data_IF_426483758835
#
_entry.id   IF_426483758835
#
_cell.length_a   1.000
_cell.length_b   1.000
_cell.length_c   1.000
_cell.angle_alpha   90.00
_cell.angle_beta   90.00
_cell.angle_gamma   90.00
#
_symmetry.space_group_name_H-M   'P 1'
#
loop_
_entity.id
_entity.type
_entity.pdbx_description
1 polymer ?
#
# COMPACT_ATOMS: atom_id res chain seq x y z
N UNK A 1 41.63 -37.93 -24.80
CA UNK A 1 40.25 -36.70 -24.12
C UNK A 1 40.18 -35.33 -25.58
N UNK A 2 41.40 -35.03 -25.61
CA UNK A 2 41.64 -33.99 -26.69
C UNK A 2 41.15 -34.31 -27.94
N UNK A 3 40.83 -35.69 -28.40
CA UNK A 3 40.21 -36.24 -29.50
C UNK A 3 38.95 -36.00 -30.02
N UNK A 4 37.97 -36.40 -28.75
CA UNK A 4 36.82 -35.91 -28.26
C UNK A 4 36.63 -34.69 -28.66
N UNK A 5 37.19 -33.77 -28.15
CA UNK A 5 37.04 -32.11 -28.11
C UNK A 5 37.59 -31.74 -29.46
N UNK A 6 38.12 -32.10 -30.34
CA UNK A 6 38.18 -31.46 -31.65
C UNK A 6 37.05 -32.12 -32.36
N UNK A 7 36.48 -33.09 -32.36
CA UNK A 7 35.91 -34.04 -33.24
C UNK A 7 34.40 -33.36 -33.22
N UNK A 8 33.98 -33.38 -32.02
CA UNK A 8 32.78 -32.10 -31.62
C UNK A 8 32.73 -31.11 -30.73
N UNK A 9 33.70 -30.31 -31.70
CA UNK A 9 33.59 -28.53 -31.27
C UNK A 9 32.48 -28.04 -31.21
N UNK A 10 31.47 -27.96 -32.31
CA UNK A 10 29.90 -27.71 -32.67
C UNK A 10 29.07 -28.06 -31.11
N UNK A 11 28.85 -29.08 -31.55
CA UNK A 11 28.37 -29.66 -29.90
C UNK A 11 28.67 -29.05 -28.22
N UNK A 12 29.79 -29.29 -28.74
CA UNK A 12 30.68 -28.38 -26.98
C UNK A 12 30.17 -26.81 -27.19
N UNK A 13 30.26 -26.36 -28.52
CA UNK A 13 29.59 -24.54 -28.62
C UNK A 13 28.06 -24.75 -28.33
N UNK A 14 27.26 -25.63 -28.83
CA UNK A 14 25.90 -25.50 -28.77
C UNK A 14 25.39 -25.60 -26.65
N UNK A 15 26.04 -26.88 -26.07
CA UNK A 15 26.21 -27.23 -25.34
C UNK A 15 26.70 -26.11 -24.12
N UNK A 16 27.21 -25.51 -24.59
CA UNK A 16 27.62 -24.20 -23.72
C UNK A 16 27.24 -23.17 -23.57
N UNK A 17 26.33 -22.42 -25.10
CA UNK A 17 25.66 -21.67 -25.36
C UNK A 17 24.34 -21.99 -24.39
N UNK A 18 23.66 -23.75 -24.51
CA UNK A 18 22.62 -23.44 -23.81
C UNK A 18 22.82 -23.42 -22.16
N UNK A 19 23.91 -23.88 -21.68
CA UNK A 19 24.25 -23.87 -20.14
C UNK A 19 24.46 -22.39 -20.03
N UNK A 20 24.64 -20.96 -20.85
CA UNK A 20 24.87 -19.73 -20.85
C UNK A 20 23.97 -19.41 -20.11
N UNK A 21 22.75 -19.82 -21.79
CA UNK A 21 21.23 -19.33 -21.40
C UNK A 21 20.44 -19.80 -20.32
N UNK A 22 20.56 -20.97 -19.87
CA UNK A 22 20.08 -21.03 -18.53
C UNK A 22 20.33 -20.41 -17.38
N UNK A 23 22.36 -20.31 -17.35
CA UNK A 23 22.55 -19.62 -16.45
C UNK A 23 21.97 -17.76 -16.14
N UNK A 24 21.99 -17.69 -17.45
CA UNK A 24 21.70 -16.26 -17.42
C UNK A 24 20.18 -15.63 -17.12
N UNK A 25 19.10 -16.62 -17.66
CA UNK A 25 17.60 -16.74 -17.43
C UNK A 25 17.78 -17.05 -15.66
N UNK A 26 18.30 -18.54 -14.50
CA UNK A 26 18.58 -18.09 -13.61
C UNK A 26 18.84 -17.34 -12.74
N UNK A 27 20.26 -16.27 -13.02
CA UNK A 27 19.98 -14.90 -12.89
C UNK A 27 19.39 -13.78 -12.66
N UNK A 28 18.98 -13.59 -14.09
CA UNK A 28 17.73 -12.76 -14.03
C UNK A 28 16.65 -12.89 -13.36
N UNK A 29 15.70 -14.17 -12.94
CA UNK A 29 15.11 -14.80 -12.33
C UNK A 29 15.14 -14.31 -10.57
N UNK A 30 16.51 -14.89 -10.31
CA UNK A 30 16.85 -14.52 -9.02
C UNK A 30 16.94 -12.94 -9.02
N UNK A 31 17.47 -12.55 -9.63
CA UNK A 31 17.77 -10.72 -9.44
C UNK A 31 16.09 -9.90 -9.74
N UNK A 32 15.37 -10.26 -10.36
CA UNK A 32 14.30 -10.15 -10.53
C UNK A 32 13.55 -10.00 -9.17
N UNK A 33 13.23 -11.41 -9.12
CA UNK A 33 12.88 -11.37 -7.62
C UNK A 33 13.36 -10.86 -6.24
N UNK A 34 14.68 -10.62 -6.40
CA UNK A 34 15.43 -10.00 -5.13
C UNK A 34 14.91 -8.31 -5.41
N UNK A 35 15.03 -7.99 -7.02
CA UNK A 35 14.49 -6.02 -6.69
C UNK A 35 13.05 -6.11 -6.73
N UNK A 36 12.28 -7.05 -6.91
CA UNK A 36 11.01 -7.00 -6.67
C UNK A 36 10.84 -7.11 -5.14
N UNK A 37 11.33 -7.81 -4.36
CA UNK A 37 11.17 -7.69 -2.69
C UNK A 37 11.26 -6.42 -2.18
N UNK A 38 12.60 -6.09 -2.88
CA UNK A 38 13.16 -4.81 -2.40
C UNK A 38 12.29 -3.96 -2.39
N UNK A 39 11.76 -3.29 -3.89
CA UNK A 39 10.95 -2.64 -4.30
C UNK A 39 9.78 -2.86 -3.31
N UNK A 40 9.44 -3.77 -3.28
CA UNK A 40 8.21 -3.52 -2.14
C UNK A 40 8.40 -3.20 -0.83
N UNK A 41 9.37 -3.93 0.08
CA UNK A 41 9.95 -3.55 0.90
C UNK A 41 10.57 -2.08 1.47
N UNK A 42 10.73 -1.65 0.24
CA UNK A 42 11.39 -0.03 0.14
C UNK A 42 9.85 0.66 -0.01
N UNK A 43 8.53 0.40 -1.08
CA UNK A 43 7.87 1.19 -0.74
C UNK A 43 6.76 1.21 0.27
N UNK A 44 6.95 0.05 0.98
CA UNK A 44 6.18 -0.39 2.54
C UNK A 44 7.54 0.22 3.93
N UNK A 45 8.77 0.60 3.25
CA UNK A 45 9.63 1.25 4.43
C UNK A 45 9.40 2.93 4.23
N UNK A 46 9.27 3.16 3.00
CA UNK A 46 8.70 4.57 3.13
C UNK A 46 7.51 5.30 3.57
N UNK A 47 7.00 4.49 3.31
CA UNK A 47 5.59 4.49 3.81
C UNK A 47 5.49 4.41 5.49
N UNK A 48 6.35 3.46 5.85
CA UNK A 48 6.82 3.03 7.46
C UNK A 48 7.31 4.16 8.62
N UNK A 49 8.05 4.95 6.99
CA UNK A 49 9.12 5.48 7.72
C UNK A 49 8.11 7.18 7.84
N UNK A 50 7.19 7.39 6.64
CA UNK A 50 6.08 8.89 6.53
C UNK A 50 5.21 8.57 7.75
N UNK A 51 5.42 7.13 8.66
CA UNK A 51 4.04 7.10 9.96
C UNK A 51 5.17 7.14 11.27
N UNK A 52 6.25 7.71 10.44
CA UNK A 52 6.65 8.17 12.44
C UNK A 52 6.93 9.44 11.93
N UNK A 53 5.65 10.28 13.12
CA UNK A 53 5.42 10.94 14.35
C UNK A 53 4.31 11.78 14.48
N UNK A 54 3.75 11.68 15.54
CA UNK A 54 4.55 12.03 16.96
C UNK A 54 5.10 11.44 17.66
N UNK A 55 6.20 11.71 18.45
CA UNK A 55 6.83 10.06 18.86
C UNK A 55 6.04 8.90 19.33
N UNK A 56 5.83 8.21 19.02
CA UNK A 56 5.13 6.84 18.99
C UNK A 56 5.06 6.07 20.63
N UNK A 57 3.96 6.12 21.13
CA UNK A 57 3.33 5.72 22.37
C UNK A 57 4.21 4.57 22.51
N UNK A 58 4.65 3.75 23.79
CA UNK A 58 5.18 2.14 23.72
C UNK A 58 4.32 1.37 22.98
N UNK A 59 3.14 1.59 22.84
CA UNK A 59 1.96 0.62 22.35
C UNK A 59 1.43 0.89 21.12
N UNK A 60 2.04 2.15 20.22
CA UNK A 60 2.09 2.25 19.05
C UNK A 60 3.53 1.56 18.41
N UNK A 61 5.08 1.49 18.81
CA UNK A 61 5.32 1.42 18.99
C UNK A 61 5.57 -0.34 18.63
N UNK A 62 4.80 -0.75 19.62
CA UNK A 62 4.50 -2.42 19.51
C UNK A 62 3.64 -2.55 18.26
N UNK A 63 2.65 -1.83 18.22
CA UNK A 63 2.00 -2.05 16.88
C UNK A 63 2.28 -1.53 15.60
N UNK A 64 3.33 -1.13 15.49
CA UNK A 64 4.45 -0.79 14.62
C UNK A 64 5.72 -2.35 14.51
N UNK A 65 5.58 -2.67 15.10
CA UNK A 65 6.44 -3.86 15.57
C UNK A 65 5.82 -4.97 14.92
N UNK A 66 4.44 -5.20 15.20
CA UNK A 66 3.13 -6.30 15.20
C UNK A 66 3.49 -6.09 13.69
N UNK A 67 2.84 -5.06 12.98
CA UNK A 67 2.71 -4.83 11.64
C UNK A 67 3.50 -5.37 10.98
N UNK A 68 4.94 -5.02 11.00
CA UNK A 68 6.56 -5.67 10.69
C UNK A 68 6.68 -6.97 10.59
N UNK A 69 5.98 -7.81 11.85
CA UNK A 69 6.30 -9.09 11.61
C UNK A 69 5.19 -10.12 10.92
N UNK A 70 3.95 -9.43 10.95
CA UNK A 70 2.99 -9.83 10.37
C UNK A 70 3.18 -10.02 8.18
N UNK A 71 3.99 -8.79 8.30
CA UNK A 71 4.28 -8.44 6.61
C UNK A 71 5.75 -9.70 6.56
N UNK A 72 6.37 -9.66 7.89
CA UNK A 72 7.34 -10.97 7.48
C UNK A 72 6.48 -12.68 6.94
N UNK A 73 5.96 -12.58 7.85
CA UNK A 73 4.71 -13.74 8.05
C UNK A 73 4.30 -13.96 6.82
N UNK A 74 3.78 -13.31 5.71
CA UNK A 74 3.45 -13.41 4.41
C UNK A 74 4.28 -13.70 3.27
N UNK A 75 5.72 -13.56 3.55
CA UNK A 75 6.79 -13.80 2.47
C UNK A 75 7.32 -15.44 3.22
N UNK A 76 6.71 -15.87 3.95
CA UNK A 76 7.04 -17.89 5.00
C UNK A 76 6.03 -18.30 4.78
N UNK A 77 4.71 -17.58 4.42
CA UNK A 77 3.26 -18.24 4.08
C UNK A 77 3.83 -19.54 2.79
N UNK A 78 3.16 -20.54 3.10
CA UNK A 78 3.01 -21.35 1.94
C UNK A 78 1.98 -20.80 0.85
N UNK A 79 2.43 -21.10 -0.68
CA UNK A 79 1.47 -21.15 -1.33
C UNK A 79 0.15 -21.70 -1.72
N UNK A 80 -0.23 -22.78 -0.97
CA UNK A 80 -1.58 -23.27 -0.41
C UNK A 80 -1.91 -22.16 0.08
N UNK A 81 -1.57 -21.47 1.20
CA UNK A 81 -2.61 -20.70 2.14
C UNK A 81 -2.67 -19.18 1.66
N UNK A 82 -1.84 -18.94 1.09
CA UNK A 82 -2.40 -17.65 0.07
C UNK A 82 -4.09 -17.94 -0.89
N UNK A 83 -4.78 -17.65 -0.23
CA UNK A 83 -6.15 -18.14 -0.98
C UNK A 83 -6.57 -16.71 -1.27
N UNK A 84 -7.17 -16.35 -2.39
CA UNK A 84 -8.37 -15.15 -2.89
C UNK A 84 -9.65 -15.53 -2.58
N UNK A 85 -10.12 -16.11 -1.27
CA UNK A 85 -11.57 -16.58 -0.97
C UNK A 85 -12.12 -15.36 0.22
N UNK A 86 -12.95 -15.28 0.08
CA UNK A 86 -13.76 -13.92 1.43
C UNK A 86 -13.74 -14.49 2.58
N UNK A 87 -13.44 -15.85 2.95
CA UNK A 87 -13.87 -16.79 4.04
C UNK A 87 -11.89 -16.25 4.59
N UNK A 88 -11.00 -16.25 3.66
CA UNK A 88 -9.82 -16.41 4.39
C UNK A 88 -9.35 -15.28 4.66
N UNK A 89 -9.59 -14.11 3.61
CA UNK A 89 -9.39 -13.02 3.76
C UNK A 89 -10.53 -12.12 5.34
N UNK A 90 -11.38 -12.23 5.21
CA UNK A 90 -12.50 -12.16 6.38
C UNK A 90 -11.42 -12.83 7.89
N UNK A 91 -11.30 -13.98 7.77
CA UNK A 91 -9.82 -14.69 9.00
C UNK A 91 -9.30 -13.69 9.27
N UNK A 92 -8.56 -13.54 8.41
CA UNK A 92 -7.12 -13.03 8.79
C UNK A 92 -7.13 -11.35 8.99
N UNK A 93 -8.01 -10.50 8.53
CA UNK A 93 -8.51 -9.24 8.98
C UNK A 93 -9.02 -9.15 10.48
N UNK A 94 -9.86 -10.36 10.92
CA UNK A 94 -10.59 -10.25 12.06
C UNK A 94 -9.38 -10.58 13.43
N UNK A 95 -8.26 -11.79 12.83
CA UNK A 95 -7.15 -11.62 13.50
C UNK A 95 -6.47 -10.68 13.50
N UNK A 96 -5.97 -10.02 12.86
CA UNK A 96 -5.18 -8.62 12.99
C UNK A 96 -6.10 -7.72 13.68
N UNK A 97 -7.36 -7.34 13.41
CA UNK A 97 -7.82 -6.80 14.55
C UNK A 97 -7.67 -6.95 15.71
N UNK A 98 -7.86 -8.05 16.08
CA UNK A 98 -8.23 -8.71 17.35
C UNK A 98 -6.89 -8.61 17.96
N UNK A 99 -5.60 -8.51 17.57
CA UNK A 99 -4.11 -8.50 17.79
C UNK A 99 -4.11 -7.68 17.60
N UNK A 100 -4.32 -6.07 17.14
CA UNK A 100 -3.91 -4.82 17.11
C UNK A 100 -4.93 -4.63 18.23
N UNK A 101 -6.54 -5.04 18.58
CA UNK A 101 -6.80 -4.13 19.70
C UNK A 101 -5.90 -4.95 21.24
N UNK A 102 -5.59 -6.06 20.97
CA UNK A 102 -4.75 -6.31 22.31
C UNK A 102 -3.36 -5.86 22.86
N UNK A 103 -2.49 -4.67 21.93
CA UNK A 103 -2.18 -3.92 22.15
C UNK A 103 -2.51 -3.09 22.66
N UNK A 104 -3.52 -2.21 22.38
CA UNK A 104 -4.03 -0.91 23.20
C UNK A 104 -4.49 -0.95 23.93
N UNK A 105 -5.37 -2.52 24.52
CA UNK A 105 -6.38 -2.70 25.48
C UNK A 105 -5.67 -3.89 25.81
N UNK A 106 -4.47 -4.38 26.62
CA UNK A 106 -4.00 -5.66 27.08
C UNK A 106 -5.34 -5.70 28.42
N UNK A 107 -5.80 -5.30 29.15
CA UNK A 107 -6.87 -5.51 30.38
C UNK A 107 -8.04 -5.96 30.39
N UNK A 108 -8.74 -5.63 28.92
CA UNK A 108 -9.54 -6.28 28.26
C UNK A 108 -9.66 -7.81 27.86
N UNK A 109 -10.37 -8.59 28.53
CA UNK A 109 -10.79 -9.91 27.97
C UNK A 109 -11.08 -10.15 26.54
N UNK A 110 -11.76 -8.92 25.94
CA UNK A 110 -12.24 -8.62 24.45
C UNK A 110 -11.78 -7.68 23.91
N UNK A 111 -10.50 -7.50 24.01
CA UNK A 111 -10.34 -6.50 23.05
C UNK A 111 -11.14 -5.60 22.02
N UNK A 112 -11.34 -6.46 21.21
CA UNK A 112 -11.62 -5.83 19.63
C UNK A 112 -13.10 -5.04 20.09
N UNK A 113 -13.70 -5.53 20.70
CA UNK A 113 -14.86 -4.95 21.32
C UNK A 113 -15.19 -4.06 21.95
N UNK A 114 -13.99 -2.86 21.77
CA UNK A 114 -13.94 -1.93 22.45
C UNK A 114 -14.16 -0.85 21.23
N UNK A 115 -14.05 -1.58 20.45
CA UNK A 115 -14.37 -0.14 19.11
C UNK A 115 -16.12 -0.32 19.19
N UNK A 116 -16.55 0.84 18.87
CA UNK A 116 -18.15 0.83 18.55
C UNK A 116 -18.20 0.48 16.98
N UNK A 117 -19.58 -0.09 16.62
CA UNK A 117 -19.96 -0.43 15.19
C UNK A 117 -19.76 0.54 14.69
N UNK A 118 -19.80 1.70 14.59
CA UNK A 118 -20.11 3.16 13.95
C UNK A 118 -18.44 3.08 13.07
N UNK A 119 -17.07 2.83 13.82
CA UNK A 119 -15.90 3.01 14.28
C UNK A 119 -15.26 2.06 12.78
N UNK A 120 -16.00 0.12 13.61
CA UNK A 120 -15.66 -0.44 12.48
C UNK A 120 -16.06 -0.69 11.11
N UNK A 121 -16.98 0.19 11.02
CA UNK A 121 -17.76 0.67 9.36
C UNK A 121 -16.37 1.31 9.00
N UNK A 122 -16.52 2.39 9.73
CA UNK A 122 -15.25 3.31 8.97
C UNK A 122 -14.20 2.44 8.37
N UNK A 123 -13.62 1.95 9.80
CA UNK A 123 -12.10 0.59 9.45
C UNK A 123 -12.51 0.18 7.76
N UNK A 124 -13.44 -0.72 7.77
CA UNK A 124 -13.97 -1.40 6.52
C UNK A 124 -13.93 -0.53 5.29
N UNK A 125 -14.79 0.75 5.64
CA UNK A 125 -14.78 1.45 4.38
C UNK A 125 -13.18 2.02 4.01
N UNK A 126 -12.06 2.28 5.24
CA UNK A 126 -10.94 3.34 4.72
C UNK A 126 -10.38 2.15 3.93
N UNK A 127 -10.08 0.61 4.64
CA UNK A 127 -9.59 -0.23 3.76
C UNK A 127 -9.52 -0.91 2.78
N UNK A 128 -11.18 -0.87 2.46
CA UNK A 128 -11.92 -1.19 1.12
C UNK A 128 -11.60 0.36 -0.10
N UNK A 129 -11.65 1.44 0.43
CA UNK A 129 -11.30 2.68 -0.07
C UNK A 129 -9.67 2.42 -0.44
N UNK A 130 -9.34 2.14 0.46
CA UNK A 130 -7.10 2.38 0.14
C UNK A 130 -6.95 0.92 -0.82
N UNK A 131 -7.29 -0.06 -0.78
CA UNK A 131 -8.03 -1.63 -1.91
C UNK A 131 -7.58 -1.19 -3.13
N UNK A 132 -9.42 -0.48 -3.50
CA UNK A 132 -9.39 -0.41 -4.72
C UNK A 132 -8.63 0.48 -5.74
N UNK A 133 -8.17 1.46 -4.60
CA UNK A 133 -7.28 2.53 -5.22
C UNK A 133 -5.99 2.00 -5.69
N UNK A 134 -5.13 0.95 -4.79
CA UNK A 134 -4.53 0.31 -5.13
C UNK A 134 -4.46 -0.50 -5.99
N UNK A 135 -5.75 -1.56 -6.37
CA UNK A 135 -6.20 -2.31 -7.31
C UNK A 135 -6.19 -1.64 -8.68
N UNK A 136 -6.68 -0.65 -8.35
CA UNK A 136 -7.26 0.51 -9.78
C UNK A 136 -5.87 0.85 -10.38
N UNK A 137 -4.71 1.33 -9.52
CA UNK A 137 -3.34 1.84 -10.15
C UNK A 137 -2.73 1.04 -10.85
N UNK A 138 -1.45 1.10 -12.01
CA UNK A 138 -0.63 0.17 -12.84
C UNK A 138 0.18 -0.05 -12.00
N UNK A 139 0.67 -1.38 -12.37
CA UNK A 139 0.57 -2.44 -13.43
C UNK A 139 -0.77 -3.32 -12.83
N UNK A 140 -1.24 -2.90 -11.91
CA UNK A 140 -2.32 -3.57 -10.61
C UNK A 140 -3.23 -3.50 -11.29
N UNK A 141 -4.18 -2.77 -12.26
CA UNK A 141 -5.18 -3.13 -12.51
C UNK A 141 -5.54 -4.01 -13.87
N UNK A 142 -4.67 -4.27 -14.20
CA UNK A 142 -4.56 -6.11 -15.11
C UNK A 142 -5.29 -7.05 -13.85
N UNK A 143 -5.23 -6.64 -12.66
CA UNK A 143 -5.58 -8.06 -12.06
C UNK A 143 -6.86 -7.59 -11.14
N UNK A 144 -7.32 -6.46 -11.02
CA UNK A 144 -7.83 -5.74 -9.83
C UNK A 144 -9.28 -5.97 -10.68
N UNK A 145 -9.13 -5.97 -12.30
CA UNK A 145 -10.11 -6.30 -13.20
C UNK A 145 -10.47 -7.61 -13.27
N UNK A 146 -9.99 -9.17 -12.88
CA UNK A 146 -10.46 -10.42 -12.98
C UNK A 146 -10.77 -10.50 -12.05
N UNK A 147 -11.89 -11.57 -12.61
CA UNK A 147 -12.99 -12.47 -11.28
C UNK A 147 -12.68 -13.24 -10.41
N UNK A 148 -13.07 -12.86 -9.96
CA UNK A 148 -12.70 -14.25 -8.07
C UNK A 148 -12.56 -15.53 -8.53
N UNK A 149 -13.46 -15.94 -9.34
CA UNK A 149 -13.57 -16.99 -10.02
C UNK A 149 -12.49 -17.44 -10.96
N UNK A 150 -11.75 -16.82 -11.81
CA UNK A 150 -10.54 -16.97 -12.45
C UNK A 150 -9.17 -17.06 -11.44
N UNK A 151 -9.11 -16.68 -10.47
CA UNK A 151 -7.98 -16.41 -9.03
C UNK A 151 -8.41 -18.49 -8.80
N UNK A 152 -9.58 -18.66 -8.39
CA UNK A 152 -10.04 -19.90 -7.95
C UNK A 152 -9.74 -21.16 -8.82
N UNK A 153 -10.17 -20.71 -10.15
CA UNK A 153 -9.83 -21.74 -11.30
C UNK A 153 -8.00 -22.30 -11.54
N UNK A 154 -6.91 -20.83 -11.31
CA UNK A 154 -5.75 -20.99 -11.03
C UNK A 154 -5.12 -21.77 -9.87
N UNK A 155 -5.89 -21.20 -8.97
CA UNK A 155 -5.62 -22.35 -7.67
C UNK A 155 -5.83 -23.62 -7.68
N UNK A 156 -7.13 -24.05 -7.84
CA UNK A 156 -7.63 -25.20 -8.13
C UNK A 156 -6.69 -26.33 -9.23
N UNK A 157 -6.79 -25.48 -10.29
CA UNK A 157 -5.50 -26.21 -11.60
C UNK A 157 -3.84 -26.43 -10.79
N UNK A 158 -3.89 -25.62 -9.53
CA UNK A 158 -2.40 -25.75 -9.16
C UNK A 158 -2.67 -26.71 -8.05
N UNK A 159 -3.57 -26.78 -7.99
CA UNK A 159 -3.89 -28.01 -6.53
C UNK A 159 -3.90 -29.59 -6.96
N UNK A 160 -4.79 -29.65 -8.10
CA UNK A 160 -4.91 -30.64 -9.23
C UNK A 160 -3.20 -31.24 -9.58
N UNK A 161 -2.73 -30.69 -10.60
CA UNK A 161 -1.26 -30.95 -10.52
C UNK A 161 -0.79 -31.12 -9.81
N UNK A 162 -0.48 -30.19 -8.12
CA UNK A 162 0.06 -30.98 -7.42
C UNK A 162 -0.41 -31.99 -6.25
N UNK A 163 -1.02 -32.23 -6.46
CA UNK A 163 -1.75 -33.84 -5.20
C UNK A 163 -1.82 -34.88 -6.29
N UNK A 164 -1.52 -34.32 -7.60
CA UNK A 164 -1.75 -35.27 -8.50
C UNK A 164 -0.87 -36.87 -8.35
N UNK A 165 -1.24 -37.95 -8.07
CA UNK A 165 -0.08 -39.32 -7.72
C UNK A 165 0.49 -39.46 -8.77
N UNK A 166 0.88 -39.35 -9.88
CA UNK A 166 1.96 -39.25 -11.04
C UNK A 166 3.21 -38.28 -10.85
N UNK A 167 2.85 -36.90 -9.88
CA UNK A 167 3.54 -35.97 -9.53
C UNK A 167 3.86 -36.35 -8.13
N UNK A 168 3.08 -36.88 -7.22
CA UNK A 168 4.18 -37.16 -5.66
C UNK A 168 5.35 -38.60 -6.19
N UNK A 169 4.45 -39.31 -6.53
CA UNK A 169 5.46 -40.68 -7.48
C UNK A 169 6.55 -39.87 -8.20
N UNK A 170 6.45 -38.75 -9.12
CA UNK A 170 7.55 -37.98 -9.67
C UNK A 170 8.89 -37.69 -8.70
N UNK A 171 8.00 -36.87 -7.47
CA UNK A 171 8.71 -35.91 -6.33
C UNK A 171 9.31 -37.50 -5.69
N UNK A 172 9.14 -38.72 -5.43
CA UNK A 172 9.54 -39.77 -4.68
C UNK A 172 10.67 -40.18 -5.48
N UNK A 173 10.94 -39.78 -6.94
CA UNK A 173 12.19 -40.11 -7.73
C UNK A 173 12.58 -38.87 -8.18
N UNK A 174 13.47 -38.46 -7.85
CA UNK A 174 14.05 -36.94 -8.46
C UNK A 174 14.59 -37.01 -9.56
N UNK A 175 15.58 -38.18 -10.19
CA UNK A 175 15.83 -38.44 -11.64
C UNK A 175 14.73 -38.37 -13.11
N UNK A 176 13.50 -38.93 -12.50
CA UNK A 176 12.45 -38.90 -13.46
C UNK A 176 11.49 -37.53 -13.37
N UNK A 177 11.59 -36.80 -11.98
CA UNK A 177 11.47 -35.82 -11.86
C UNK A 177 11.79 -34.60 -12.85
N UNK A 178 13.45 -35.10 -12.67
CA UNK A 178 14.09 -34.18 -14.13
C UNK A 178 14.02 -33.80 -15.07
N UNK A 179 13.72 -35.41 -15.67
CA UNK A 179 13.55 -35.80 -17.04
C UNK A 179 12.16 -35.83 -17.75
N UNK A 180 11.32 -35.61 -16.51
CA UNK A 180 9.31 -35.18 -17.06
C UNK A 180 9.75 -33.99 -17.44
N UNK A 181 10.14 -33.26 -16.41
CA UNK A 181 10.49 -31.83 -16.55
C UNK A 181 11.31 -31.35 -17.95
N UNK A 182 12.27 -31.48 -17.93
CA UNK A 182 13.13 -31.77 -19.28
C UNK A 182 12.18 -32.09 -20.70
N UNK A 183 12.08 -33.24 -20.58
CA UNK A 183 10.75 -33.33 -21.81
C UNK A 183 9.62 -32.49 -22.23
N UNK A 184 9.01 -32.43 -20.88
CA UNK A 184 7.61 -30.80 -21.05
C UNK A 184 8.52 -29.99 -21.48
N UNK A 185 9.54 -29.22 -20.75
CA UNK A 185 10.51 -28.20 -21.74
C UNK A 185 10.54 -28.54 -23.44
N UNK A 186 11.09 -29.50 -23.64
CA UNK A 186 11.21 -29.91 -24.99
C UNK A 186 10.86 -29.66 -25.45
N UNK A 187 9.25 -30.18 -25.56
CA UNK A 187 8.02 -30.14 -26.45
C UNK A 187 7.61 -28.79 -26.54
N UNK A 188 8.10 -27.53 -25.89
CA UNK A 188 7.34 -26.57 -26.12
C UNK A 188 8.51 -25.68 -26.27
N UNK A 189 9.48 -25.80 -26.38
CA UNK A 189 10.89 -25.01 -26.59
C UNK A 189 10.88 -24.17 -27.97
N UNK A 190 9.56 -24.26 -29.20
CA UNK A 190 8.94 -23.43 -30.16
C UNK A 190 8.10 -22.70 -30.17
N UNK A 191 7.77 -22.49 -28.58
CA UNK A 191 6.67 -21.40 -28.78
C UNK A 191 7.02 -20.71 -27.71
N UNK A 192 7.18 -18.82 -28.43
CA UNK A 192 7.58 -18.16 -27.23
C UNK A 192 6.86 -17.28 -26.50
N UNK A 193 5.90 -17.78 -27.00
CA UNK A 193 4.53 -17.08 -26.56
C UNK A 193 3.81 -17.99 -25.40
N UNK A 194 4.18 -18.99 -25.57
CA UNK A 194 3.85 -20.19 -24.70
C UNK A 194 4.86 -19.97 -23.03
N UNK A 195 6.13 -19.56 -23.68
CA UNK A 195 7.52 -19.56 -22.56
C UNK A 195 6.68 -17.89 -22.27
N UNK A 196 6.84 -16.90 -22.49
CA UNK A 196 6.55 -15.37 -22.17
C UNK A 196 4.93 -15.87 -21.23
N UNK A 197 4.07 -16.60 -21.81
CA UNK A 197 2.92 -17.01 -20.97
C UNK A 197 2.62 -17.70 -19.69
N UNK A 198 3.98 -18.62 -19.48
CA UNK A 198 3.79 -19.95 -18.35
C UNK A 198 4.78 -19.27 -17.28
N UNK A 199 5.78 -18.53 -17.84
CA UNK A 199 6.93 -17.94 -16.87
C UNK A 199 6.13 -16.64 -15.85
N UNK A 200 5.33 -16.09 -16.68
CA UNK A 200 4.70 -15.20 -15.82
C UNK A 200 3.37 -15.47 -15.06
N UNK A 201 3.13 -16.81 -15.58
CA UNK A 201 1.61 -17.08 -14.90
C UNK A 201 1.50 -17.78 -13.37
N UNK A 202 2.45 -18.40 -12.84
CA UNK A 202 2.81 -18.83 -11.79
C UNK A 202 3.81 -18.31 -10.55
N UNK A 203 5.08 -17.99 -10.97
CA UNK A 203 5.54 -17.36 -9.88
C UNK A 203 5.40 -15.76 -10.25
N UNK A 204 4.64 -15.52 -10.93
CA UNK A 204 4.40 -13.78 -11.19
C UNK A 204 2.94 -14.13 -10.37
N UNK A 205 1.62 -14.55 -10.40
CA UNK A 205 0.57 -14.93 -9.73
C UNK A 205 1.03 -14.35 -8.79
N UNK A 206 1.74 -15.89 -7.85
CA UNK A 206 1.87 -16.03 -6.29
C UNK A 206 3.00 -14.81 -5.96
N UNK A 207 3.67 -14.07 -6.16
CA UNK A 207 4.27 -12.71 -6.23
C UNK A 207 3.62 -12.08 -6.08
N UNK A 208 2.19 -11.39 -6.98
CA UNK A 208 1.33 -10.84 -6.98
C UNK A 208 0.44 -10.83 -5.69
N UNK A 209 0.04 -11.91 -5.48
CA UNK A 209 -0.88 -12.81 -4.36
C UNK A 209 -0.29 -12.16 -2.85
N UNK A 210 1.09 -12.80 -2.92
CA UNK A 210 1.90 -12.58 -1.65
C UNK A 210 2.13 -10.32 -1.46
N UNK A 211 2.25 -10.07 -2.24
CA UNK A 211 1.90 -8.51 -2.58
C UNK A 211 0.52 -8.01 -2.51
N UNK A 212 -0.58 -8.60 -2.62
CA UNK A 212 -1.99 -7.90 -2.32
C UNK A 212 -2.03 -8.47 -0.46
N UNK A 213 -1.34 -9.56 -0.20
CA UNK A 213 -1.69 -10.28 0.93
C UNK A 213 -1.04 -8.98 2.11
N UNK A 214 0.35 -8.51 1.81
CA UNK A 214 1.22 -7.86 2.37
C UNK A 214 0.65 -6.08 2.16
N UNK A 215 -0.35 -5.90 1.17
CA UNK A 215 -0.65 -4.32 1.50
C UNK A 215 -2.12 -4.81 2.28
N UNK A 216 -2.77 -5.75 1.85
CA UNK A 216 -4.14 -5.82 3.08
C UNK A 216 -3.94 -6.15 4.16
N UNK A 217 -2.83 -6.58 4.56
CA UNK A 217 -2.43 -6.87 6.07
C UNK A 217 -1.90 -5.54 6.63
N UNK A 218 -1.03 -4.70 5.57
CA UNK A 218 -0.42 -3.65 6.06
C UNK A 218 -1.64 -2.54 6.01
N UNK A 219 -2.82 -2.53 5.48
CA UNK A 219 -4.10 -1.32 5.84
C UNK A 219 -4.77 -2.05 6.56
N UNK A 220 -5.11 -3.27 6.88
CA UNK A 220 -6.20 -3.53 8.13
C UNK A 220 -5.42 -3.35 9.12
N UNK A 221 -4.13 -3.32 9.35
CA UNK A 221 -3.26 -3.36 10.86
C UNK A 221 -2.94 -2.06 10.94
N UNK A 222 -2.75 -1.21 9.83
CA UNK A 222 -3.10 0.30 10.42
C UNK A 222 -4.04 1.00 10.90
N UNK A 223 -5.48 0.57 10.15
CA UNK A 223 -6.45 1.07 9.93
C UNK A 223 -7.05 1.27 11.19
N UNK A 224 -7.00 -0.77 11.96
CA UNK A 224 -7.18 -1.28 13.28
C UNK A 224 -6.34 -0.45 14.51
N UNK A 225 -4.90 0.08 14.14
CA UNK A 225 -4.01 0.61 14.98
C UNK A 225 -4.20 2.09 15.19
N UNK A 226 -4.82 2.55 13.69
CA UNK A 226 -6.21 4.09 13.58
C UNK A 226 -7.10 4.02 15.11
N UNK A 227 -7.71 3.10 15.21
CA UNK A 227 -8.70 2.74 15.40
C UNK A 227 -8.97 2.76 17.26
N UNK A 228 -8.00 1.26 17.60
CA UNK A 228 -7.86 1.65 18.84
C UNK A 228 -6.63 2.06 19.43
N UNK A 229 -5.96 2.86 18.56
CA UNK A 229 -5.39 4.27 19.30
C UNK A 229 -5.67 5.45 19.72
N UNK A 230 -7.21 5.20 19.14
CA UNK A 230 -8.19 6.78 19.48
C UNK A 230 -7.57 7.88 18.78
N UNK A 231 -6.75 7.61 17.61
CA UNK A 231 -6.12 8.45 17.14
C UNK A 231 -6.82 9.03 15.62
N UNK A 232 -7.24 10.52 15.42
CA UNK A 232 -8.18 10.48 14.41
C UNK A 232 -7.58 10.95 13.31
N UNK A 233 -5.79 11.00 13.31
CA UNK A 233 -4.96 10.89 12.32
C UNK A 233 -4.03 10.05 12.07
N UNK A 234 -3.67 9.26 10.97
CA UNK A 234 -2.67 8.44 11.06
C UNK A 234 -0.97 8.50 10.79
N UNK A 235 -0.87 10.14 10.38
CA UNK A 235 0.12 11.04 10.03
C UNK A 235 0.18 12.59 10.29
N UNK A 236 0.73 12.97 10.92
CA UNK A 236 1.29 14.05 10.99
C UNK A 236 0.87 15.29 10.35
N UNK A 237 1.73 14.77 9.37
CA UNK A 237 0.76 15.67 7.48
C UNK A 237 -0.42 15.47 7.61
N UNK A 238 -1.47 14.57 7.69
CA UNK A 238 -2.45 14.61 7.47
C UNK A 238 -3.43 15.35 8.28
N UNK A 239 -3.03 15.57 9.80
CA UNK A 239 -2.86 16.66 10.90
C UNK A 239 -2.89 17.73 10.50
N UNK A 240 -1.84 18.47 10.04
CA UNK A 240 -0.96 19.56 9.69
C UNK A 240 -2.07 20.32 8.02
N UNK A 241 -1.86 19.09 7.44
CA UNK A 241 -2.74 19.26 6.21
C UNK A 241 -4.39 19.76 6.72
N UNK A 242 -4.80 19.27 7.23
CA UNK A 242 -6.36 19.49 8.17
C UNK A 242 -6.66 20.59 8.33
N UNK A 243 -5.71 20.80 9.34
CA UNK A 243 -5.24 22.15 10.39
C UNK A 243 -5.09 23.13 9.25
N UNK A 244 -4.06 23.44 8.26
CA UNK A 244 -4.20 24.34 7.40
C UNK A 244 -4.93 24.97 6.64
N UNK A 245 -5.85 23.29 6.20
CA UNK A 245 -7.32 23.50 5.64
C UNK A 245 -7.76 24.71 6.60
N UNK A 246 -8.39 24.54 7.62
CA UNK A 246 -9.06 24.99 9.02
C UNK A 246 -8.54 26.07 8.93
N UNK A 247 -7.11 26.78 9.26
CA UNK A 247 -6.58 27.91 9.28
C UNK A 247 -6.61 28.91 8.57
N UNK A 248 -6.64 28.04 7.25
CA UNK A 248 -6.71 29.17 6.10
C UNK A 248 -8.34 29.62 5.47
N UNK A 249 -9.21 28.91 6.40
CA UNK A 249 -10.52 29.32 6.40
C UNK A 249 -10.99 29.98 7.40
N UNK A 250 -10.44 29.91 9.19
CA UNK A 250 -10.60 30.70 9.34
C UNK A 250 -9.79 32.34 9.51
N UNK A 251 -8.60 32.47 8.85
CA UNK A 251 -7.90 33.62 8.31
C UNK A 251 -9.09 34.43 7.92
N UNK A 252 -9.68 33.56 6.50
CA UNK A 252 -11.16 34.60 5.65
C UNK A 252 -12.04 35.49 6.22
N UNK A 253 -12.81 34.58 7.28
CA UNK A 253 -13.51 34.96 8.27
C UNK A 253 -13.36 36.47 8.96
N UNK A 254 -11.75 36.34 9.29
CA UNK A 254 -11.27 37.85 9.65
C UNK A 254 -11.98 39.45 9.22
N UNK A 255 -12.16 38.90 7.59
CA UNK A 255 -12.26 40.01 6.72
C UNK A 255 -13.80 40.25 6.51
N UNK A 256 -14.76 39.17 7.04
CA UNK A 256 -15.87 39.22 6.33
C UNK A 256 -16.39 37.60 5.39
N UNK A 257 -15.40 36.54 5.46
CA UNK A 257 -15.46 35.34 4.76
C UNK A 257 -14.75 35.57 3.31
N UNK A 258 -14.57 34.15 2.76
CA UNK A 258 -13.88 33.80 1.55
C UNK A 258 -14.74 34.67 0.27
N UNK A 259 -14.43 35.23 -0.62
CA UNK A 259 -14.60 35.76 -1.82
C UNK A 259 -14.74 34.64 -2.91
N UNK A 260 -15.76 35.11 -3.72
CA UNK A 260 -15.38 33.43 -4.66
C UNK A 260 -14.66 33.44 -5.42
N UNK A 261 -13.72 34.08 -5.53
CA UNK A 261 -11.88 34.21 -6.12
C UNK A 261 -11.10 33.27 -4.95
N UNK A 262 -11.67 33.09 -3.68
CA UNK A 262 -11.26 32.37 -2.36
C UNK A 262 -11.46 31.14 -2.28
N UNK A 263 -13.16 31.23 -2.69
CA UNK A 263 -13.82 29.89 -2.33
C UNK A 263 -13.05 28.74 -3.53
N UNK A 264 -13.36 29.55 -4.66
CA UNK A 264 -12.20 28.89 -5.39
C UNK A 264 -11.20 28.27 -5.52
N UNK A 265 -10.16 28.24 -5.21
CA UNK A 265 -9.00 28.47 -4.27
C UNK A 265 -8.97 27.40 -3.62
N UNK A 266 -9.66 28.01 -2.32
CA UNK A 266 -9.66 26.82 -1.01
C UNK A 266 -10.09 25.30 -1.79
N UNK A 267 -11.21 25.40 -2.36
CA UNK A 267 -11.69 24.13 -2.87
C UNK A 267 -10.61 23.21 -3.69
N UNK A 268 -10.23 24.17 -4.52
CA UNK A 268 -8.68 23.28 -5.46
C UNK A 268 -7.55 23.18 -4.38
N UNK A 269 -7.31 23.88 -3.34
CA UNK A 269 -6.27 23.67 -2.27
C UNK A 269 -6.73 22.21 -1.66
N UNK A 270 -7.89 22.41 -1.11
CA UNK A 270 -8.37 21.33 -0.48
C UNK A 270 -7.99 20.22 -1.58
N UNK A 271 -8.66 19.73 -2.70
CA UNK A 271 -8.96 18.82 -3.38
C UNK A 271 -7.81 18.48 -4.40
N UNK A 272 -6.58 19.57 -4.18
CA UNK A 272 -5.22 18.81 -4.39
C UNK A 272 -4.18 18.39 -3.64
N UNK A 273 -4.46 18.56 -2.28
CA UNK A 273 -3.58 17.59 -0.97
C UNK A 273 -3.45 16.37 -1.06
N UNK A 274 -2.53 16.00 -1.72
CA UNK A 274 -2.40 14.47 -1.63
C UNK A 274 -2.30 14.13 -0.30
N UNK A 275 -1.85 14.41 1.04
CA UNK A 275 -2.04 13.93 1.82
C UNK A 275 -3.83 13.34 2.47
N UNK A 276 -4.25 14.04 2.26
CA UNK A 276 -6.16 13.93 2.76
C UNK A 276 -6.68 12.93 2.36
N UNK A 277 -7.64 11.99 2.73
CA UNK A 277 -8.05 11.35 2.04
C UNK A 277 -9.43 12.10 1.44
N UNK A 278 -10.38 11.51 0.61
CA UNK A 278 -11.22 11.77 -0.14
C UNK A 278 -12.50 12.58 0.99
N UNK A 279 -12.73 11.07 2.20
CA UNK A 279 -13.74 11.63 3.29
C UNK A 279 -13.16 13.05 4.03
N UNK A 280 -12.13 13.11 4.09
CA UNK A 280 -11.62 13.86 5.27
C UNK A 280 -11.79 15.47 4.09
N UNK A 281 -11.21 15.72 3.06
CA UNK A 281 -11.87 16.92 1.76
C UNK A 281 -12.89 16.93 1.94
N UNK A 282 -13.72 15.92 2.06
CA UNK A 282 -15.43 15.99 1.32
C UNK A 282 -15.88 16.97 3.18
N UNK A 283 -15.65 16.27 4.37
CA UNK A 283 -15.44 16.84 5.51
C UNK A 283 -15.42 18.04 5.98
N UNK A 284 -14.23 18.27 5.55
CA UNK A 284 -13.58 19.97 5.76
C UNK A 284 -14.49 20.79 5.05
N UNK A 285 -14.79 20.86 3.68
CA UNK A 285 -15.59 21.33 2.99
C UNK A 285 -16.85 21.17 3.12
N UNK A 286 -17.39 20.39 3.82
CA UNK A 286 -18.76 20.42 4.38
C UNK A 286 -18.80 21.52 5.80
N UNK A 287 -17.74 20.72 6.08
CA UNK A 287 -17.69 21.79 7.72
C UNK A 287 -17.52 23.23 7.56
N UNK A 288 -16.59 23.57 6.56
CA UNK A 288 -16.58 25.14 5.57
C UNK A 288 -17.76 25.52 5.46
N UNK A 289 -18.78 25.11 4.42
CA UNK A 289 -20.11 25.61 4.34
C UNK A 289 -21.32 25.21 5.22
N UNK A 290 -20.95 24.95 6.71
CA UNK A 290 -21.59 25.23 7.63
C UNK A 290 -21.20 25.90 8.63
N UNK A 291 -20.02 26.79 8.54
CA UNK A 291 -18.87 27.64 8.99
C UNK A 291 -18.86 27.28 10.05
N UNK A 292 -18.72 25.69 10.39
CA UNK A 292 -18.12 24.74 11.60
C UNK A 292 -16.26 24.69 11.37
N UNK A 293 -15.96 25.25 13.18
CA UNK A 293 -14.77 25.57 12.90
C UNK A 293 -14.07 24.48 14.28
N UNK A 294 -12.67 23.99 14.21
CA UNK A 294 -12.08 23.42 15.64
C UNK A 294 -12.17 24.50 16.60
N UNK A 295 -12.21 24.60 17.88
CA UNK A 295 -12.52 25.40 19.12
C UNK A 295 -11.36 26.06 19.09
N UNK A 296 -10.40 24.69 19.33
CA UNK A 296 -9.28 24.57 19.46
C UNK A 296 -8.03 25.53 18.40
N UNK A 297 -8.19 25.70 17.71
CA UNK A 297 -7.52 25.68 16.21
C UNK A 297 -6.33 26.46 16.34
N UNK A 298 -6.57 27.79 17.01
CA UNK A 298 -5.23 28.50 17.17
C UNK A 298 -4.50 28.10 18.13
N UNK A 299 -4.84 26.95 18.93
CA UNK A 299 -4.01 26.62 19.95
C UNK A 299 -2.82 25.51 19.41
N UNK A 300 -3.74 24.85 18.36
CA UNK A 300 -2.54 23.63 17.78
C UNK A 300 -1.65 24.39 16.84
N UNK A 301 -0.76 23.85 17.30
CA UNK A 301 0.64 24.39 16.35
C UNK A 301 0.87 23.18 15.32
N UNK A 302 1.31 23.51 14.01
CA UNK A 302 1.81 23.22 13.14
C UNK A 302 3.36 22.32 12.99
N UNK A 303 2.87 21.44 13.39
CA UNK A 303 4.69 20.15 13.94
C UNK A 303 5.43 19.80 12.52
N UNK A 304 4.87 20.11 11.48
CA UNK A 304 5.95 19.53 9.97
C UNK A 304 6.23 20.67 9.19
N UNK A 305 7.68 20.30 8.95
CA UNK A 305 7.66 21.34 7.82
C UNK A 305 6.85 21.26 6.35
N UNK A 306 6.43 20.50 6.28
CA UNK A 306 4.90 19.90 5.02
C UNK A 306 4.02 20.82 5.47
N UNK A 307 3.66 20.90 6.42
CA UNK A 307 2.08 21.74 6.85
C UNK A 307 2.54 23.09 6.82
N UNK A 308 4.27 23.87 7.69
CA UNK A 308 4.13 24.94 7.41
C UNK A 308 4.50 25.62 5.82
N UNK A 309 5.06 24.66 5.05
CA UNK A 309 5.36 24.96 3.30
C UNK A 309 3.94 24.80 2.98
N UNK A 310 2.89 23.90 3.38
CA UNK A 310 1.77 24.30 2.85
C UNK A 310 0.78 25.45 3.49
N UNK A 311 0.69 25.69 4.57
CA UNK A 311 0.17 26.66 4.85
C UNK A 311 1.01 28.36 4.24
N UNK A 312 2.33 28.32 4.26
CA UNK A 312 2.75 29.33 3.40
C UNK A 312 2.08 29.37 1.99
N UNK A 313 2.12 28.31 1.10
CA UNK A 313 1.58 28.04 -0.18
C UNK A 313 0.15 28.93 0.15
N UNK A 314 -0.50 28.39 1.13
CA UNK A 314 -2.48 28.55 1.17
C UNK A 314 -2.54 30.33 0.82
N UNK A 315 -1.58 30.52 2.20
CA UNK A 315 -1.64 32.35 2.50
C UNK A 315 -1.09 33.07 1.22
N UNK A 316 -0.08 32.92 -0.14
CA UNK A 316 0.35 32.84 -0.93
C UNK A 316 -0.65 32.94 -2.24
N UNK A 317 -1.57 31.96 -2.12
CA UNK A 317 -2.73 31.82 -2.97
C UNK A 317 -3.73 32.73 -2.24
N UNK A 318 -4.07 32.51 -1.29
CA UNK A 318 -5.52 33.41 -0.58
C UNK A 318 -5.11 34.86 -1.09
N UNK A 319 -3.57 35.50 -1.56
CA UNK A 319 -3.40 37.02 -1.66
C UNK A 319 -3.44 36.90 -3.31
N UNK A 320 -3.36 35.44 -4.09
CA UNK A 320 -3.45 35.85 -5.49
C UNK A 320 -4.91 36.09 -5.96
N UNK A 321 -5.79 35.29 -4.83
CA UNK A 321 -7.50 35.25 -5.53
C UNK A 321 -8.01 36.59 -5.94
N UNK A 322 -7.49 37.49 -5.38
CA UNK A 322 -7.76 39.03 -5.26
C UNK A 322 -7.14 40.06 -6.31
N UNK A 323 -7.98 40.47 -7.42
CA UNK A 323 -7.74 41.60 -8.12
C UNK A 323 -6.84 42.94 -7.40
N UNK A 324 -7.63 43.33 -6.49
CA UNK A 324 -7.55 43.97 -5.10
C UNK A 324 -7.93 43.61 -3.93
N UNK A 325 -6.94 42.81 -3.40
CA UNK A 325 -7.03 42.55 -1.86
C UNK A 325 -7.29 43.87 -0.61
N UNK A 326 -8.71 43.33 -0.09
CA UNK A 326 -8.34 44.74 1.41
C UNK A 326 -7.15 45.01 2.06
N UNK A 327 -6.39 45.93 2.45
CA UNK A 327 -5.70 46.68 2.66
C UNK A 327 -5.28 45.50 4.36
N UNK A 328 -6.51 45.12 4.68
CA UNK A 328 -6.66 44.45 5.98
C UNK A 328 -6.37 43.00 5.89
N UNK A 329 -6.38 42.63 4.65
CA UNK A 329 -6.33 40.92 4.60
C UNK A 329 -4.64 41.07 4.19
N UNK A 330 -4.11 42.08 3.24
CA UNK A 330 -2.89 41.87 3.26
C UNK A 330 -2.23 42.12 4.62
N UNK A 331 -2.75 42.83 5.66
CA UNK A 331 -2.19 42.82 7.12
C UNK A 331 -2.01 41.67 7.72
N UNK A 332 -3.46 41.02 7.70
CA UNK A 332 -3.39 39.74 8.24
C UNK A 332 -2.28 38.68 8.15
N UNK A 333 -2.46 38.59 6.35
CA UNK A 333 -1.75 37.90 6.05
C UNK A 333 -0.15 37.96 6.07
N UNK A 334 0.62 39.12 6.24
CA UNK A 334 1.84 39.62 6.36
C UNK A 334 1.82 39.08 7.69
N UNK A 335 1.23 39.15 8.75
CA UNK A 335 1.12 38.89 10.62
C UNK A 335 1.40 37.49 10.17
N UNK A 336 0.33 36.64 9.68
CA UNK A 336 0.78 34.91 9.76
C UNK A 336 2.03 34.89 9.00
N UNK A 337 2.18 35.25 7.87
CA UNK A 337 3.82 34.84 7.45
C UNK A 337 4.53 34.79 7.98
N UNK A 338 4.86 36.42 8.81
CA UNK A 338 6.46 36.37 9.99
C UNK A 338 5.91 35.11 10.56
N UNK A 339 5.04 34.83 11.51
CA UNK A 339 5.43 33.80 12.50
C UNK A 339 5.74 32.75 12.05
N UNK A 340 5.34 32.33 10.86
CA UNK A 340 5.96 30.52 9.93
C UNK A 340 6.91 31.29 9.62
N UNK A 341 7.88 31.56 9.52
CA UNK A 341 8.93 32.58 9.46
C UNK A 341 10.15 31.96 10.14
#
# INVERSE_FOLDING_TARGET
>A
MNELLTSHYISAFFLLLTVATILSLLVVRWWLKRRWRRLLDAEFQEESELDLLPSPSLQDQEALALISRLRKEIWELPESELQLNFEALNQRAVQIIRTMAAVYHPDIEVPQYEASLYELLQLIRRVTSRLTRLASGRPFSFFGNRRLSEYQRFYQVYRKINESPVLQVLRRHPYLHRAARWALNLKNLGNPLYWAGKEISREGYFLMLRWFYLIYVTQVARESMRLYSGRHFLTEKDRDATLVCYRLFSLTNQWGGPSAGEWSFLVEFVTGLPALETEMKLQILSRWGQGALPNDLNEQRLQTKYGLKLYREGLKGLLKGDVKPPPVKRKLIDEEMSVVE
#
